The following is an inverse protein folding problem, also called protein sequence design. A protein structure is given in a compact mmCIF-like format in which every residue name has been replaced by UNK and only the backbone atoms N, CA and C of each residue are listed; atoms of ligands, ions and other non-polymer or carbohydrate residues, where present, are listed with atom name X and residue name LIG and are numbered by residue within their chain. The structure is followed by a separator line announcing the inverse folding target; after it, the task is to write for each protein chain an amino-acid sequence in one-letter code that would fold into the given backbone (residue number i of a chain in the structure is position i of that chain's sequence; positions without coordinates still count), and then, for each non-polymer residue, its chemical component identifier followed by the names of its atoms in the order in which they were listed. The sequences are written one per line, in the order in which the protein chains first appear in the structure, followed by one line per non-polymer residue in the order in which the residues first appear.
data_IF_991722057798
#
_entry.id   IF_991722057798
#
_cell.length_a   1.000
_cell.length_b   1.000
_cell.length_c   1.000
_cell.angle_alpha   90.00
_cell.angle_beta   90.00
_cell.angle_gamma   90.00
#
_symmetry.space_group_name_H-M   'P 1'
#
loop_
_entity.id
_entity.type
_entity.pdbx_description
1 polymer ?
#
# COMPACT_ATOMS: atom_id res chain seq x y z
N UNK A 1 -24.73 -4.15 -7.21
CA UNK A 1 -24.21 -4.47 -5.94
C UNK A 1 -23.22 -3.10 -6.64
N UNK A 2 -23.33 -1.60 -6.06
CA UNK A 2 -22.70 -1.40 -6.16
C UNK A 2 -21.44 -1.05 -5.93
N UNK A 3 -20.55 -0.96 -6.57
CA UNK A 3 -19.22 -1.34 -6.14
C UNK A 3 -18.47 -0.20 -5.21
N UNK A 4 -18.35 -0.48 -4.09
CA UNK A 4 -17.39 0.54 -2.87
C UNK A 4 -17.12 1.57 -3.71
N UNK A 5 -16.30 1.13 -4.60
CA UNK A 5 -15.09 1.94 -5.43
C UNK A 5 -15.92 3.04 -5.95
N UNK A 6 -17.10 3.29 -6.74
CA UNK A 6 -17.85 4.25 -7.32
C UNK A 6 -18.52 5.07 -6.37
N UNK A 7 -18.12 5.10 -5.08
CA UNK A 7 -18.30 6.29 -4.16
C UNK A 7 -17.36 6.97 -3.16
N UNK A 8 -16.33 6.47 -4.16
CA UNK A 8 -14.69 7.34 -2.94
C UNK A 8 -14.52 8.23 -3.10
N UNK A 9 -14.30 8.99 -2.18
CA UNK A 9 -13.70 10.26 -1.62
C UNK A 9 -12.50 10.23 -1.87
N UNK A 10 -11.88 12.03 -2.93
CA UNK A 10 -10.32 12.43 -3.32
C UNK A 10 -9.61 11.33 -2.36
N UNK A 11 -9.51 11.48 -1.14
CA UNK A 11 -8.84 11.06 0.05
C UNK A 11 -8.66 9.37 -0.63
N UNK A 12 -9.79 8.54 -0.10
CA UNK A 12 -9.83 7.24 -1.00
C UNK A 12 -9.45 6.68 -1.97
N UNK A 13 -9.57 7.76 -3.24
CA UNK A 13 -8.83 7.07 -4.37
C UNK A 13 -7.85 7.75 -3.98
N UNK A 14 -6.99 8.49 -3.72
CA UNK A 14 -5.43 8.84 -3.48
C UNK A 14 -4.78 7.54 -2.64
N UNK A 15 -5.58 6.88 -1.52
CA UNK A 15 -4.81 5.81 -1.00
C UNK A 15 -4.73 4.77 -2.08
N UNK A 16 -5.70 4.58 -3.03
CA UNK A 16 -5.63 3.34 -3.79
C UNK A 16 -4.57 3.97 -4.65
N UNK A 17 -4.63 4.56 -5.65
CA UNK A 17 -3.43 5.04 -5.97
C UNK A 17 -1.74 5.28 -5.51
N UNK A 18 -2.26 5.62 -4.37
CA UNK A 18 -0.76 5.19 -3.69
C UNK A 18 -0.57 3.68 -3.75
N UNK A 19 -1.63 2.32 -3.50
CA UNK A 19 -1.52 1.66 -3.31
C UNK A 19 -1.01 0.73 -4.70
N UNK A 20 -1.44 1.33 -5.75
CA UNK A 20 -1.29 1.13 -7.15
C UNK A 20 0.38 1.07 -7.73
N UNK A 21 0.87 2.33 -7.16
CA UNK A 21 2.54 2.92 -7.29
C UNK A 21 3.12 1.63 -6.29
N UNK A 22 3.17 1.13 -5.33
CA UNK A 22 3.97 0.52 -4.39
C UNK A 22 3.61 -0.94 -4.95
N UNK A 23 2.52 -1.19 -5.84
CA UNK A 23 2.22 -2.78 -6.33
C UNK A 23 2.18 -2.98 -8.01
N UNK A 24 3.33 -1.62 -8.12
CA UNK A 24 3.43 -1.63 -9.81
C UNK A 24 4.59 -2.65 -10.13
N UNK A 25 4.50 -3.66 -11.46
CA UNK A 25 5.12 -4.33 -11.64
C UNK A 25 5.71 -4.30 -12.98
N UNK A 26 5.65 -3.21 -13.85
CA UNK A 26 6.21 -2.47 -14.92
C UNK A 26 6.06 -1.01 -15.17
N UNK A 27 6.80 -1.05 -15.85
CA UNK A 27 6.92 0.87 -16.26
C UNK A 27 5.74 1.65 -16.47
N UNK A 28 4.80 1.00 -17.32
CA UNK A 28 3.78 1.47 -17.61
C UNK A 28 2.33 1.72 -16.43
N UNK A 29 2.46 0.62 -15.48
CA UNK A 29 1.55 0.37 -14.32
C UNK A 29 2.40 1.69 -13.22
N UNK A 30 3.73 1.50 -13.09
CA UNK A 30 4.33 2.41 -12.40
C UNK A 30 3.91 4.53 -12.83
N UNK A 31 4.07 4.65 -14.26
CA UNK A 31 4.07 5.55 -14.75
C UNK A 31 2.33 6.33 -14.26
N UNK A 32 1.55 5.07 -14.35
CA UNK A 32 -0.07 5.20 -14.51
C UNK A 32 -0.46 5.50 -13.08
N UNK A 33 0.21 5.00 -12.23
CA UNK A 33 0.32 5.63 -10.67
C UNK A 33 0.48 6.91 -10.34
N UNK A 34 1.79 6.72 -10.64
CA UNK A 34 2.66 8.29 -10.62
C UNK A 34 1.86 9.53 -11.49
N UNK A 35 1.62 9.50 -12.21
CA UNK A 35 0.85 10.21 -13.32
C UNK A 35 -0.42 10.94 -12.33
N UNK A 36 -1.13 10.05 -11.76
CA UNK A 36 -2.44 9.67 -11.15
C UNK A 36 -1.98 10.76 -9.78
N UNK A 37 -1.20 10.43 -9.00
CA UNK A 37 -0.29 10.82 -8.12
C UNK A 37 -0.10 12.20 -7.99
N UNK A 38 0.46 12.40 -9.14
CA UNK A 38 1.20 13.83 -9.48
C UNK A 38 0.28 14.55 -10.92
N UNK A 39 -0.67 14.82 -11.22
CA UNK A 39 -0.77 15.20 -12.50
C UNK A 39 -0.26 16.60 -12.98
N UNK A 40 0.29 16.90 -12.92
CA UNK A 40 1.07 18.48 -12.62
C UNK A 40 2.39 18.12 -13.74
N UNK A 41 2.77 16.97 -12.94
CA UNK A 41 4.05 16.21 -13.36
C UNK A 41 3.81 15.85 -14.94
N UNK A 42 2.74 15.07 -15.58
CA UNK A 42 2.48 14.64 -16.34
C UNK A 42 2.75 15.39 -17.59
N UNK A 43 2.98 16.68 -17.76
CA UNK A 43 2.83 17.52 -18.96
C UNK A 43 4.99 18.13 -18.56
N UNK A 44 5.62 17.31 -17.80
CA UNK A 44 7.21 17.66 -18.16
C UNK A 44 8.19 16.85 -18.45
N UNK A 45 7.24 15.27 -18.15
CA UNK A 45 8.21 13.92 -17.86
C UNK A 45 8.79 13.77 -18.99
N UNK A 46 9.84 13.47 -19.44
CA UNK A 46 10.60 13.29 -20.40
C UNK A 46 10.68 12.52 -20.55
N UNK A 47 11.09 11.45 -21.47
CA UNK A 47 11.81 9.78 -21.37
C UNK A 47 12.79 9.45 -20.05
N UNK A 48 13.74 10.53 -20.69
CA UNK A 48 14.72 10.21 -19.73
C UNK A 48 14.62 10.44 -18.07
N UNK A 49 13.52 11.48 -17.98
CA UNK A 49 13.40 11.63 -16.50
C UNK A 49 12.27 10.80 -15.37
N UNK A 50 11.43 10.07 -16.52
CA UNK A 50 11.19 8.97 -16.12
C UNK A 50 11.88 7.54 -16.26
N UNK A 51 12.55 7.58 -16.86
CA UNK A 51 14.03 6.36 -17.01
C UNK A 51 14.66 6.45 -15.69
N UNK A 52 15.05 8.00 -15.14
CA UNK A 52 15.72 8.01 -13.76
C UNK A 52 15.08 7.95 -12.57
N UNK A 53 13.61 7.89 -12.77
CA UNK A 53 12.10 7.82 -11.78
C UNK A 53 12.26 6.15 -11.64
N UNK A 54 11.76 5.53 -12.84
CA UNK A 54 11.87 3.93 -12.53
C UNK A 54 12.98 3.36 -11.96
N UNK A 55 14.58 3.86 -12.15
CA UNK A 55 15.53 3.02 -12.00
C UNK A 55 15.27 3.57 -9.97
N UNK A 56 15.63 4.66 -9.78
CA UNK A 56 15.04 5.06 -8.51
C UNK A 56 14.02 4.28 -7.57
N UNK A 57 12.51 4.09 -8.31
CA UNK A 57 11.63 3.26 -7.32
C UNK A 57 12.42 1.62 -7.63
N UNK A 58 12.83 1.31 -8.44
CA UNK A 58 13.42 0.00 -8.90
C UNK A 58 14.07 -0.12 -7.60
N UNK A 59 15.23 0.96 -7.38
CA UNK A 59 16.54 1.16 -5.95
C UNK A 59 15.63 1.05 -4.82
N UNK A 60 14.56 1.74 -4.57
CA UNK A 60 13.89 1.83 -3.36
C UNK A 60 13.25 0.53 -2.84
N UNK A 61 12.17 0.10 -4.02
CA UNK A 61 10.76 -0.64 -3.19
C UNK A 61 11.57 -2.02 -3.69
N UNK A 62 11.38 -2.28 -5.48
CA UNK A 62 11.82 -3.92 -5.92
C UNK A 62 12.77 -4.66 -5.95
N UNK A 63 14.03 -4.01 -6.46
CA UNK A 63 15.72 -4.81 -6.56
C UNK A 63 16.30 -4.45 -8.04
N UNK A 64 17.23 -5.32 -7.94
CA UNK A 64 17.27 -6.75 -7.70
C UNK A 64 18.41 -6.32 -6.41
N UNK A 65 18.51 -5.48 -6.50
CA UNK A 65 19.74 -4.90 -5.44
C UNK A 65 18.85 -4.99 -3.92
N UNK A 66 19.82 -4.83 -2.63
CA UNK A 66 19.34 -4.54 -1.21
C UNK A 66 18.42 -3.38 -1.51
N UNK A 67 17.55 -3.42 -1.05
CA UNK A 67 16.41 -2.61 -1.42
C UNK A 67 16.73 -1.36 -0.37
N UNK A 68 16.69 -0.23 -0.55
CA UNK A 68 16.76 1.29 -0.19
C UNK A 68 15.87 1.35 1.03
N UNK A 69 14.60 1.27 0.94
CA UNK A 69 13.42 1.18 1.42
C UNK A 69 12.89 0.71 1.55
N UNK A 70 12.46 -1.17 1.52
CA UNK A 70 11.65 -1.77 1.82
C UNK A 70 10.57 -1.98 2.24
N UNK A 71 9.36 -1.82 1.02
CA UNK A 71 7.71 -1.93 1.68
C UNK A 71 7.00 -2.15 2.34
N UNK A 72 7.73 -2.71 2.84
CA UNK A 72 7.28 -4.05 4.21
C UNK A 72 7.51 -3.53 5.84
N UNK A 73 6.42 -4.16 6.92
CA UNK A 73 6.47 -3.21 7.68
C UNK A 73 7.79 -4.59 8.71
N UNK A 74 7.60 -5.34 8.79
CA UNK A 74 8.52 -6.31 9.36
C UNK A 74 9.87 -6.18 9.33
N UNK A 75 10.55 -5.57 7.92
CA UNK A 75 11.32 -5.19 8.13
C UNK A 75 12.23 -3.96 8.74
N UNK A 76 11.48 -3.27 9.00
CA UNK A 76 10.99 -1.88 10.14
C UNK A 76 11.00 -2.31 11.76
N UNK A 77 9.95 -2.95 11.86
CA UNK A 77 9.75 -3.81 13.24
C UNK A 77 10.44 -4.62 13.81
N UNK A 78 11.14 -5.26 13.16
CA UNK A 78 11.89 -6.81 13.60
C UNK A 78 13.10 -6.30 13.89
N UNK A 79 14.28 -7.19 14.46
CA UNK A 79 15.52 -7.06 14.94
C UNK A 79 16.38 -7.91 13.75
N UNK A 80 15.60 -8.72 12.78
CA UNK A 80 16.57 -9.68 11.69
C UNK A 80 16.14 -8.81 10.35
N UNK A 81 15.18 -7.57 10.48
CA UNK A 81 14.75 -7.41 8.94
C UNK A 81 14.87 -8.19 8.32
N UNK A 82 13.64 -9.13 8.48
CA UNK A 82 13.50 -10.12 6.91
C UNK A 82 12.11 -9.95 7.12
N UNK A 83 11.50 -10.37 5.93
CA UNK A 83 10.18 -10.28 5.50
C UNK A 83 9.30 -11.64 6.33
N UNK A 84 8.16 -11.75 6.07
CA UNK A 84 7.31 -12.68 6.71
C UNK A 84 7.16 -12.75 7.81
N UNK A 85 7.64 -12.05 8.88
CA UNK A 85 8.04 -11.91 10.34
C UNK A 85 6.82 -11.51 11.17
N UNK A 86 6.65 -11.65 12.21
CA UNK A 86 5.59 -11.61 13.16
C UNK A 86 4.76 -10.63 12.78
N UNK A 87 5.21 -9.14 12.06
CA UNK A 87 4.44 -8.18 11.74
C UNK A 87 3.44 -8.36 10.71
N UNK A 88 4.00 -9.61 9.79
CA UNK A 88 3.12 -10.02 8.53
C UNK A 88 1.92 -11.33 9.35
N UNK A 89 2.33 -11.60 10.57
CA UNK A 89 1.43 -12.52 11.28
C UNK A 89 -0.01 -11.61 11.53
N UNK A 90 0.75 -10.85 12.53
CA UNK A 90 -0.15 -9.59 12.89
C UNK A 90 -1.00 -9.46 11.83
N UNK A 91 -0.64 -8.84 10.87
CA UNK A 91 -1.62 -8.14 9.93
C UNK A 91 -2.76 -8.91 9.24
N UNK A 92 -2.32 -10.37 8.70
CA UNK A 92 -3.08 -11.46 8.64
C UNK A 92 -3.75 -12.25 9.58
N UNK A 93 -3.74 -11.79 10.63
CA UNK A 93 -4.73 -12.45 11.68
C UNK A 93 -5.80 -11.47 11.75
N UNK A 94 -5.63 -9.77 12.07
CA UNK A 94 -6.55 -8.92 11.80
C UNK A 94 -7.46 -8.96 10.77
N UNK A 95 -6.64 -9.11 9.24
CA UNK A 95 -7.82 -8.95 8.10
C UNK A 95 -8.56 -10.33 8.47
N UNK A 96 -8.34 -11.13 9.07
CA UNK A 96 -8.94 -12.88 8.88
C UNK A 96 -9.83 -12.49 9.77
N UNK A 97 -9.76 -11.95 11.05
CA UNK A 97 -10.96 -11.37 12.06
C UNK A 97 -12.33 -10.63 11.62
N UNK A 98 -11.87 -9.85 10.22
CA UNK A 98 -12.81 -9.22 9.35
C UNK A 98 -13.06 -9.74 8.38
N UNK A 99 -13.16 -11.26 8.11
CA UNK A 99 -13.09 -12.51 6.92
C UNK A 99 -12.54 -11.67 5.53
N UNK A 100 -11.11 -10.88 5.73
CA UNK A 100 -10.40 -10.55 4.96
C UNK A 100 -9.14 -11.81 4.95
N UNK A 101 -8.84 -11.90 2.95
CA UNK A 101 -7.38 -12.00 3.28
C UNK A 101 -6.56 -11.55 1.97
N UNK A 102 -5.27 -11.80 1.98
CA UNK A 102 -4.56 -11.36 0.74
C UNK A 102 -4.99 -12.05 -0.56
N UNK A 103 -5.06 -12.19 -1.79
CA UNK A 103 -4.88 -12.81 -2.55
C UNK A 103 -3.75 -13.81 -2.88
N UNK A 104 -3.58 -14.75 -3.05
CA UNK A 104 -2.05 -15.79 -2.80
C UNK A 104 -1.46 -15.79 -3.83
N UNK A 105 -2.61 -15.68 -5.10
CA UNK A 105 -2.19 -15.16 -6.42
C UNK A 105 -0.73 -14.29 -6.58
N UNK A 106 -0.69 -13.41 -5.77
CA UNK A 106 -0.13 -11.88 -5.98
C UNK A 106 1.48 -12.38 -5.79
N UNK A 107 1.57 -13.34 -4.40
CA UNK A 107 2.98 -13.88 -3.81
C UNK A 107 3.57 -12.45 -2.79
N UNK A 108 2.75 -11.63 -2.62
CA UNK A 108 3.64 -10.39 -2.12
C UNK A 108 3.09 -10.61 -0.24
N UNK A 109 3.94 -10.40 0.33
CA UNK A 109 3.68 -10.25 1.95
C UNK A 109 2.45 -9.74 2.44
N UNK A 110 1.65 -10.16 3.24
CA UNK A 110 0.58 -9.42 3.50
C UNK A 110 0.77 -8.27 4.47
N UNK A 111 2.05 -7.95 5.31
CA UNK A 111 2.43 -5.95 5.57
C UNK A 111 3.36 -5.70 4.52
N UNK A 112 3.52 -6.00 3.42
CA UNK A 112 3.78 -5.18 2.31
C UNK A 112 2.44 -3.94 2.85
N UNK A 113 3.83 -2.73 2.14
CA UNK A 113 2.73 -1.54 1.96
C UNK A 113 1.80 -1.07 1.21
N UNK A 114 1.38 -1.80 -0.06
CA UNK A 114 0.30 -2.06 -0.62
C UNK A 114 -0.90 -2.52 -0.02
N UNK A 115 -0.73 -4.07 0.76
CA UNK A 115 -2.11 -4.13 0.66
C UNK A 115 -2.53 -3.36 2.31
N UNK A 116 -1.65 -2.81 3.28
CA UNK A 116 -1.77 -1.94 4.23
C UNK A 116 -2.77 -0.76 3.83
N UNK A 117 -1.99 0.13 2.67
CA UNK A 117 -2.99 1.09 2.34
C UNK A 117 -4.41 0.15 1.66
N UNK A 118 -4.45 -0.34 0.95
CA UNK A 118 -5.74 -0.90 0.47
C UNK A 118 -6.51 -1.49 1.79
N UNK A 119 -6.24 -1.89 2.84
CA UNK A 119 -7.07 -2.02 4.15
C UNK A 119 -7.38 -0.55 4.63
N UNK A 120 -6.66 0.20 4.69
CA UNK A 120 -6.68 1.09 5.36
C UNK A 120 -8.01 1.92 4.43
N UNK A 121 -7.78 1.92 3.39
CA UNK A 121 -8.77 2.59 1.95
C UNK A 121 -10.42 1.90 2.84
N UNK A 122 -10.23 0.82 2.67
CA UNK A 122 -11.35 -0.27 2.69
C UNK A 122 -11.90 -0.15 4.12
N UNK A 123 -11.22 0.21 4.93
CA UNK A 123 -11.67 0.62 6.80
C UNK A 123 -11.86 2.06 6.31
N UNK A 124 -11.39 2.80 5.91
CA UNK A 124 -12.33 4.32 5.82
C UNK A 124 -13.69 4.47 4.81
N UNK A 125 -13.43 3.79 3.80
CA UNK A 125 -14.81 3.52 3.16
C UNK A 125 -16.10 3.35 3.89
N UNK A 126 -15.82 2.10 3.97
CA UNK A 126 -16.70 1.75 5.25
C UNK A 126 -17.24 2.29 6.72
N UNK A 127 -16.32 3.36 7.32
CA UNK A 127 -16.92 4.19 8.67
C UNK A 127 -17.87 5.25 8.63
N UNK A 128 -18.56 5.07 6.80
CA UNK A 128 -19.77 5.69 6.24
C UNK A 128 -21.17 4.75 7.09
N UNK A 129 -21.16 3.95 6.68
CA UNK A 129 -21.69 2.69 7.01
C UNK A 129 -22.36 2.15 8.24
N UNK A 130 -21.03 1.60 9.13
CA UNK A 130 -21.40 1.74 10.27
C UNK A 130 -20.13 1.99 11.56
N UNK A 131 -20.32 2.88 12.84
CA UNK A 131 -19.37 3.28 13.69
C UNK A 131 -18.50 1.91 13.65
N UNK A 132 -18.72 0.90 13.74
CA UNK A 132 -17.52 -0.44 13.80
C UNK A 132 -16.73 0.02 13.28
N UNK A 133 -16.89 -0.10 11.95
CA UNK A 133 -15.73 0.19 11.13
C UNK A 133 -14.84 1.46 11.62
N UNK A 134 -15.11 2.37 12.66
CA UNK A 134 -14.79 3.41 12.88
C UNK A 134 -13.94 3.01 14.32
N UNK A 135 -14.44 2.59 15.27
CA UNK A 135 -13.42 1.51 16.13
C UNK A 135 -12.36 0.67 15.41
N UNK A 136 -12.70 -0.24 14.47
CA UNK A 136 -11.83 -1.64 13.86
C UNK A 136 -10.71 -0.04 13.01
N UNK A 137 -10.57 0.69 12.46
CA UNK A 137 -9.97 1.57 11.69
C UNK A 137 -9.00 2.55 12.75
N UNK A 138 -9.90 2.77 13.88
CA UNK A 138 -8.74 3.56 14.98
C UNK A 138 -7.87 2.25 15.45
N UNK A 139 -8.09 1.52 15.83
CA UNK A 139 -7.29 -0.03 16.32
C UNK A 139 -5.98 -0.39 15.18
N UNK A 140 -6.46 0.09 14.36
CA UNK A 140 -5.67 -0.74 12.99
C UNK A 140 -4.40 0.25 12.59
N UNK A 141 -4.80 1.77 12.96
CA UNK A 141 -3.84 2.86 12.95
C UNK A 141 -3.54 2.65 14.06
N UNK A 142 -3.77 2.91 15.16
CA UNK A 142 -2.73 3.11 16.41
C UNK A 142 -1.80 1.57 16.93
N UNK A 143 -1.98 0.24 16.46
CA UNK A 143 -1.56 -0.82 16.86
C UNK A 143 -0.64 -1.56 15.60
N UNK A 144 -1.28 -1.26 14.29
CA UNK A 144 -0.21 -1.28 13.30
C UNK A 144 0.25 0.12 12.30
N UNK A 145 -0.56 0.43 12.05
CA UNK A 145 0.01 1.58 10.65
C UNK A 145 0.79 3.04 11.45
N UNK A 146 0.86 3.15 12.60
CA UNK A 146 1.87 4.32 13.38
C UNK A 146 3.22 3.77 13.77
N UNK A 147 3.57 2.33 13.35
CA UNK A 147 4.38 1.90 14.33
C UNK A 147 5.30 1.82 13.07
N UNK A 148 5.35 1.65 12.06
CA UNK A 148 6.54 1.95 11.37
C UNK A 148 5.99 2.86 9.92
N UNK A 149 4.99 3.42 9.59
CA UNK A 149 4.49 4.61 9.12
C UNK A 149 4.44 5.91 9.85
N UNK A 150 5.35 6.79 9.25
CA UNK A 150 5.68 8.25 9.52
C UNK A 150 4.84 9.09 9.70
#
# INVERSE_FOLDING_TARGET
MDSIYESLTELEKTGLTLRDFFNSHDSRSLKSAYVRLNPSAAVNLTDRAWLEAEYDFNALFVGPGKLLAAPFASVYLEEDALVMGKATLEIREFMAALGLSVNQESNIPDDHISCVLELTTLLLANTRQTSQYRSTLTQYINNYLTKWVP
#
